data_IF_264753092496
#
_entry.id   IF_264753092496
#
_cell.length_a   1.000
_cell.length_b   1.000
_cell.length_c   1.000
_cell.angle_alpha   90.00
_cell.angle_beta   90.00
_cell.angle_gamma   90.00
#
_symmetry.space_group_name_H-M   'P 1'
#
loop_
_entity.id
_entity.type
_entity.pdbx_description
1 polymer ?
#
# COMPACT_ATOMS: atom_id res chain seq x y z
N UNK A 1 -9.28 7.55 -2.08
CA UNK A 1 -10.02 6.50 -2.62
C UNK A 1 -10.86 5.98 -0.78
N UNK A 2 -12.16 6.34 -0.64
CA UNK A 2 -12.67 5.78 1.05
C UNK A 2 -13.48 4.58 0.39
N UNK A 3 -13.20 3.43 1.40
CA UNK A 3 -13.54 2.04 1.26
C UNK A 3 -14.71 2.12 2.53
N UNK A 4 -15.97 1.70 2.44
CA UNK A 4 -16.82 1.42 3.46
C UNK A 4 -16.18 0.11 3.79
N UNK A 5 -15.64 -0.60 4.82
CA UNK A 5 -15.49 -1.85 4.97
C UNK A 5 -16.50 -2.46 6.52
N UNK A 6 -16.60 -3.72 6.63
CA UNK A 6 -16.48 -4.58 7.89
C UNK A 6 -16.07 -5.08 8.01
N UNK A 7 -15.42 -5.48 9.51
CA UNK A 7 -14.57 -6.73 10.03
C UNK A 7 -15.24 -7.95 10.80
N UNK A 8 -14.50 -8.96 10.06
CA UNK A 8 -15.53 -10.16 10.38
C UNK A 8 -13.67 -11.14 11.33
N UNK A 9 -13.68 -11.46 12.64
CA UNK A 9 -12.77 -12.34 13.47
C UNK A 9 -11.53 -11.37 12.72
N UNK A 10 -11.19 -10.25 12.89
CA UNK A 10 -10.03 -9.40 12.20
C UNK A 10 -9.66 -9.14 10.91
N UNK A 11 -10.54 -9.96 9.89
CA UNK A 11 -10.42 -9.86 8.59
C UNK A 11 -11.18 -8.46 7.97
N UNK A 12 -11.11 -7.93 7.24
CA UNK A 12 -11.45 -6.70 6.70
C UNK A 12 -12.23 -7.06 5.33
N UNK A 13 -13.69 -6.54 5.16
CA UNK A 13 -14.22 -7.16 4.13
C UNK A 13 -14.50 -5.91 3.52
N UNK A 14 -14.41 -5.39 2.07
CA UNK A 14 -15.04 -4.07 1.07
C UNK A 14 -16.75 -4.72 1.16
N UNK A 15 -16.71 -3.74 1.43
CA UNK A 15 -18.47 -3.51 1.24
C UNK A 15 -18.56 -2.90 0.03
N UNK A 16 -18.57 -1.50 -0.23
CA UNK A 16 -18.78 -0.03 -0.83
C UNK A 16 -17.52 0.65 -1.58
N UNK A 17 -17.76 1.74 -2.22
CA UNK A 17 -16.83 3.07 -2.76
C UNK A 17 -17.77 3.94 -1.71
N UNK A 18 -17.61 4.38 -0.91
CA UNK A 18 -17.39 5.32 -0.29
C UNK A 18 -17.81 6.87 -0.91
N UNK A 19 -16.40 6.94 -1.22
CA UNK A 19 -15.85 8.68 -1.91
C UNK A 19 -14.72 8.54 -2.89
N UNK A 20 -14.62 8.64 -3.87
CA UNK A 20 -14.10 9.35 -4.90
C UNK A 20 -12.92 10.56 -4.84
N UNK A 21 -12.39 10.87 -4.61
CA UNK A 21 -11.35 11.94 -5.38
C UNK A 21 -10.25 11.66 -6.52
N UNK A 22 -10.53 12.09 -7.36
CA UNK A 22 -9.85 12.81 -8.47
C UNK A 22 -9.25 13.72 -8.75
N UNK A 23 -8.02 14.52 -8.87
CA UNK A 23 -7.70 15.69 -8.94
C UNK A 23 -6.38 15.19 -10.33
N UNK A 24 -6.30 15.76 -11.38
CA UNK A 24 -5.47 15.63 -12.61
C UNK A 24 -4.96 16.41 -13.49
N UNK A 25 -4.15 17.01 -13.51
CA UNK A 25 -3.41 18.41 -14.35
C UNK A 25 -4.34 18.20 -15.67
N UNK A 26 -4.57 19.08 -16.26
CA UNK A 26 -5.08 19.13 -17.82
C UNK A 26 -4.76 20.78 -18.32
N UNK A 27 -5.07 20.28 -20.02
CA UNK A 27 -5.12 21.40 -20.94
C UNK A 27 -6.10 22.73 -21.01
N UNK A 28 -5.51 23.96 -21.10
CA UNK A 28 -6.79 24.61 -21.15
C UNK A 28 -7.89 24.37 -21.65
N UNK A 29 -7.84 23.82 -22.86
CA UNK A 29 -8.98 23.64 -23.83
C UNK A 29 -10.14 22.60 -23.54
N UNK A 30 -9.79 21.26 -22.59
CA UNK A 30 -10.88 20.68 -22.06
C UNK A 30 -12.13 21.37 -21.14
N UNK A 31 -13.33 21.16 -21.08
CA UNK A 31 -14.33 22.04 -20.65
C UNK A 31 -14.50 20.63 -18.87
N UNK A 32 -14.92 21.45 -18.07
CA UNK A 32 -14.88 20.72 -16.64
C UNK A 32 -15.77 19.52 -16.69
N UNK A 33 -16.71 19.96 -17.29
CA UNK A 33 -17.60 19.01 -17.65
C UNK A 33 -17.09 17.53 -18.70
N UNK A 34 -16.38 17.43 -19.44
CA UNK A 34 -16.00 16.79 -20.32
C UNK A 34 -15.08 16.08 -19.48
N UNK A 35 -14.16 16.77 -18.83
CA UNK A 35 -13.01 16.11 -17.90
C UNK A 35 -13.95 15.07 -16.77
N UNK A 36 -14.97 15.74 -16.24
CA UNK A 36 -15.88 15.21 -15.04
C UNK A 36 -16.05 13.43 -15.66
N UNK A 37 -16.85 13.57 -17.31
CA UNK A 37 -17.60 12.61 -17.55
C UNK A 37 -16.69 11.67 -18.00
N UNK A 38 -15.17 12.20 -18.35
CA UNK A 38 -14.18 11.22 -19.40
C UNK A 38 -13.34 10.80 -17.70
N UNK A 39 -13.46 11.33 -16.71
CA UNK A 39 -12.40 11.11 -15.31
C UNK A 39 -13.86 9.41 -14.56
N UNK A 40 -15.25 9.43 -15.06
CA UNK A 40 -16.08 8.71 -14.13
C UNK A 40 -16.12 7.88 -15.62
N UNK A 41 -16.55 7.82 -16.96
CA UNK A 41 -16.71 7.07 -17.41
C UNK A 41 -15.47 6.20 -17.90
N UNK A 42 -14.57 6.33 -18.11
CA UNK A 42 -13.15 5.89 -18.75
C UNK A 42 -12.15 5.46 -17.84
N UNK A 43 -12.49 6.22 -16.36
CA UNK A 43 -11.21 5.71 -15.21
C UNK A 43 -11.85 4.91 -14.61
N UNK A 44 -13.04 5.85 -13.67
CA UNK A 44 -13.42 4.88 -12.57
C UNK A 44 -14.53 3.74 -12.90
N UNK A 45 -15.21 3.80 -13.60
CA UNK A 45 -15.51 2.70 -13.94
C UNK A 45 -14.86 1.24 -14.84
N UNK A 46 -14.03 1.75 -15.23
CA UNK A 46 -13.04 0.79 -16.01
C UNK A 46 -12.27 -0.18 -14.68
N UNK A 47 -11.51 0.87 -13.36
CA UNK A 47 -10.92 0.70 -12.70
C UNK A 47 -11.80 -0.24 -11.45
N UNK A 48 -12.65 0.43 -10.94
CA UNK A 48 -13.80 0.14 -9.81
C UNK A 48 -14.30 -0.71 -10.15
N UNK A 49 -14.33 -1.86 -9.46
CA UNK A 49 -15.84 -3.20 -9.88
C UNK A 49 -16.98 -2.96 -9.77
N UNK A 50 -17.77 -3.05 -10.77
CA UNK A 50 -19.47 -2.62 -10.34
C UNK A 50 -20.14 -2.62 -9.06
N UNK A 51 -19.90 -4.21 -8.48
CA UNK A 51 -20.77 -4.04 -7.31
C UNK A 51 -20.12 -3.89 -6.06
N UNK A 52 -18.80 -2.53 -6.20
CA UNK A 52 -18.75 -1.73 -5.23
C UNK A 52 -19.40 0.28 -5.38
N UNK A 53 -19.81 0.25 -6.51
CA UNK A 53 -20.27 1.47 -6.82
C UNK A 53 -21.98 1.61 -6.72
N UNK A 54 -22.08 2.30 -6.35
CA UNK A 54 -23.54 2.47 -5.61
C UNK A 54 -24.59 4.18 -5.88
N UNK A 55 -25.49 4.28 -6.20
CA UNK A 55 -26.05 6.07 -6.19
C UNK A 55 -25.51 6.58 -5.24
N UNK A 56 -25.09 6.06 -3.91
CA UNK A 56 -24.51 6.71 -2.79
C UNK A 56 -22.78 7.19 -3.04
N UNK A 57 -22.68 6.36 -4.04
CA UNK A 57 -20.81 7.02 -3.88
C UNK A 57 -20.51 8.09 -4.10
N UNK A 58 -20.06 8.92 -3.47
CA UNK A 58 -19.41 10.33 -3.63
C UNK A 58 -18.33 10.61 -4.54
N UNK A 59 -18.61 11.19 -5.31
CA UNK A 59 -17.79 11.75 -6.64
C UNK A 59 -17.22 13.31 -6.35
N UNK A 60 -16.20 13.60 -6.16
CA UNK A 60 -14.95 14.70 -6.00
C UNK A 60 -13.96 14.60 -7.54
N UNK A 61 -14.83 15.26 -8.45
CA UNK A 61 -14.01 15.25 -9.70
C UNK A 61 -13.51 15.93 -10.16
N UNK A 62 -12.38 16.61 -9.83
CA UNK A 62 -11.77 17.94 -10.27
C UNK A 62 -12.25 18.79 -9.47
N UNK A 63 -12.02 19.00 -8.01
CA UNK A 63 -12.69 19.47 -6.81
C UNK A 63 -12.23 21.34 -6.90
N UNK A 64 -11.30 21.25 -7.48
CA UNK A 64 -10.24 22.63 -7.62
C UNK A 64 -11.03 23.08 -9.12
N UNK A 65 -11.68 22.84 -9.75
CA UNK A 65 -12.67 23.83 -11.31
C UNK A 65 -11.73 23.30 -11.89
N UNK A 66 -10.10 24.14 -11.85
CA UNK A 66 -9.07 24.56 -12.68
C UNK A 66 -7.84 23.65 -12.31
N UNK A 67 -7.23 23.24 -12.76
CA UNK A 67 -5.64 22.51 -12.73
C UNK A 67 -4.93 22.69 -13.77
N UNK A 68 -4.40 23.67 -14.24
CA UNK A 68 -3.92 23.91 -15.93
C UNK A 68 -1.84 23.90 -15.29
N UNK A 69 -1.66 24.51 -14.02
CA UNK A 69 -0.72 24.91 -13.61
C UNK A 69 -0.40 23.39 -12.88
N UNK A 70 0.93 22.79 -12.94
CA UNK A 70 1.30 21.75 -11.91
C UNK A 70 2.63 20.99 -12.42
N UNK A 71 3.08 19.98 -11.77
CA UNK A 71 4.17 19.72 -11.96
C UNK A 71 4.73 20.79 -10.83
N UNK A 72 6.49 20.50 -10.81
CA UNK A 72 7.82 21.62 -10.33
C UNK A 72 7.46 22.87 -10.25
N UNK A 73 6.25 23.37 -11.69
CA UNK A 73 6.17 24.53 -11.19
C UNK A 73 5.28 25.13 -10.77
N UNK A 74 3.79 24.07 -10.09
CA UNK A 74 3.21 24.47 -8.86
C UNK A 74 3.48 23.29 -7.42
N UNK A 75 4.17 22.62 -7.47
CA UNK A 75 4.71 22.15 -5.88
C UNK A 75 5.85 21.57 -6.30
N UNK A 76 6.71 21.73 -5.11
CA UNK A 76 8.27 21.20 -4.91
C UNK A 76 8.41 19.52 -4.48
N UNK A 77 8.79 19.27 -5.33
CA UNK A 77 9.34 17.70 -5.71
C UNK A 77 10.63 17.33 -4.57
N UNK A 78 10.37 16.15 -3.63
CA UNK A 78 11.99 16.12 -3.25
C UNK A 78 11.31 13.97 -2.84
N UNK A 79 12.78 12.98 -3.23
CA UNK A 79 12.50 12.35 -3.05
C UNK A 79 11.60 11.55 -1.69
N UNK A 80 11.37 10.42 -1.35
CA UNK A 80 11.11 9.55 -0.26
C UNK A 80 9.72 10.62 0.23
N UNK A 81 8.63 11.13 0.01
CA UNK A 81 7.96 12.21 0.02
C UNK A 81 6.15 11.50 0.15
N UNK A 82 6.73 10.09 -0.25
CA UNK A 82 5.52 9.49 -0.81
C UNK A 82 5.18 8.13 -0.42
N UNK A 83 6.11 7.72 0.78
CA UNK A 83 6.42 6.59 1.07
C UNK A 83 5.02 5.59 1.76
N UNK A 84 3.79 6.11 2.38
CA UNK A 84 2.58 6.08 2.46
C UNK A 84 1.96 5.11 1.32
N UNK A 85 2.16 6.20 0.17
CA UNK A 85 1.87 5.65 -1.45
C UNK A 85 2.11 4.64 -1.97
N UNK A 86 3.81 4.13 -1.50
CA UNK A 86 4.48 3.57 -1.90
C UNK A 86 4.56 2.08 -1.53
N UNK A 87 3.72 2.19 -0.31
CA UNK A 87 3.41 1.14 0.68
C UNK A 87 1.95 0.36 0.71
N UNK A 88 1.10 0.72 1.33
CA UNK A 88 -0.26 0.45 1.85
C UNK A 88 -1.07 1.08 2.33
N UNK A 89 -0.61 2.37 1.81
CA UNK A 89 -2.19 3.34 1.69
C UNK A 89 -2.96 3.49 3.34
N UNK A 90 -1.78 4.02 4.51
CA UNK A 90 -2.07 3.86 6.02
C UNK A 90 -2.11 2.63 6.55
N UNK A 91 -2.43 1.30 5.54
CA UNK A 91 -2.87 0.01 6.21
C UNK A 91 -1.42 -0.82 6.64
N UNK A 92 -1.33 -1.46 7.59
CA UNK A 92 -0.39 -1.61 8.32
C UNK A 92 0.73 -0.96 9.45
N UNK A 93 1.90 -0.89 8.42
CA UNK A 93 2.55 0.19 9.58
C UNK A 93 3.54 0.28 8.49
N UNK A 94 4.69 1.35 8.56
CA UNK A 94 5.32 2.12 8.52
C UNK A 94 6.90 2.63 8.93
N UNK A 95 7.80 1.74 8.74
CA UNK A 95 9.03 1.97 9.27
C UNK A 95 9.88 3.48 8.92
N UNK A 96 9.38 4.13 8.53
CA UNK A 96 10.22 5.45 7.94
C UNK A 96 11.04 5.87 6.84
N UNK A 97 11.60 4.78 6.28
CA UNK A 97 12.69 4.32 5.34
C UNK A 97 12.18 4.86 4.00
N UNK A 98 12.38 5.78 3.30
CA UNK A 98 12.02 5.66 1.79
C UNK A 98 12.67 4.63 1.05
N UNK A 99 12.19 4.59 -0.56
CA UNK A 99 12.51 3.37 -1.32
C UNK A 99 13.79 3.55 -2.34
N UNK A 100 13.18 4.88 -3.18
CA UNK A 100 13.73 5.39 -3.90
C UNK A 100 15.00 5.66 -3.55
N UNK A 101 15.95 5.48 -4.97
CA UNK A 101 17.39 6.30 -4.70
C UNK A 101 18.15 5.38 -4.26
N UNK A 102 17.76 4.21 -3.52
CA UNK A 102 18.72 3.43 -2.39
C UNK A 102 19.50 1.78 -3.39
N UNK A 103 20.19 1.74 -3.42
CA UNK A 103 20.61 -0.14 -3.73
C UNK A 103 20.45 -0.88 -2.47
N UNK A 104 20.06 -2.10 -2.75
CA UNK A 104 19.68 -3.22 -2.41
C UNK A 104 20.31 -3.49 -0.83
N UNK A 105 21.67 -2.81 -0.66
CA UNK A 105 22.55 -3.36 0.84
C UNK A 105 21.51 -1.66 1.67
N UNK A 106 20.74 -0.87 1.24
CA UNK A 106 19.88 -0.24 1.94
C UNK A 106 18.76 -0.79 2.65
N UNK A 107 18.59 -1.22 4.20
CA UNK A 107 17.61 -2.54 4.38
C UNK A 107 15.99 -1.95 4.53
N UNK A 108 16.12 -0.44 3.93
CA UNK A 108 15.01 0.64 4.42
C UNK A 108 14.04 -0.49 2.55
N UNK A 109 15.24 -0.17 1.69
CA UNK A 109 14.08 -1.24 0.68
C UNK A 109 14.11 -2.76 0.67
N UNK A 110 15.56 -3.17 0.64
CA UNK A 110 15.13 -4.37 0.80
C UNK A 110 14.69 -5.63 1.18
N UNK A 111 14.08 -4.74 3.04
CA UNK A 111 13.80 -5.74 4.21
C UNK A 111 12.40 -5.37 4.03
N UNK A 112 12.42 -3.95 3.45
CA UNK A 112 10.63 -3.97 3.32
C UNK A 112 9.75 -4.85 2.34
N UNK A 113 10.63 -4.83 1.63
CA UNK A 113 10.43 -6.04 0.33
C UNK A 113 10.28 -7.34 0.69
N UNK A 114 11.49 -7.46 1.65
CA UNK A 114 11.49 -8.97 2.09
C UNK A 114 10.18 -9.50 3.02
N UNK A 115 10.10 -8.10 3.67
CA UNK A 115 8.74 -8.26 4.37
C UNK A 115 7.31 -8.37 3.69
N UNK A 116 7.43 -7.59 2.90
CA UNK A 116 5.92 -7.54 1.58
C UNK A 116 5.90 -9.10 1.40
N UNK A 117 6.87 -9.41 1.25
CA UNK A 117 7.21 -11.21 0.30
C UNK A 117 6.95 -12.10 1.57
N UNK A 118 7.28 -12.28 2.83
CA UNK A 118 7.15 -12.90 3.83
C UNK A 118 5.90 -13.07 4.19
N UNK A 119 4.97 -11.60 4.43
CA UNK A 119 3.28 -11.06 4.49
C UNK A 119 2.67 -12.37 3.02
N UNK A 120 3.13 -11.48 2.03
CA UNK A 120 1.68 -11.88 1.03
C UNK A 120 2.23 -13.76 0.89
N UNK A 121 3.37 -14.36 1.43
CA UNK A 121 3.45 -15.88 1.51
C UNK A 121 2.50 -16.96 2.72
N UNK A 122 2.36 -16.40 3.53
CA UNK A 122 2.05 -16.72 4.92
C UNK A 122 0.01 -16.22 4.60
N UNK A 123 0.23 -15.18 3.99
CA UNK A 123 -1.69 -14.88 3.46
C UNK A 123 -2.01 -16.28 2.14
N UNK A 124 -1.21 -16.38 1.17
CA UNK A 124 -1.11 -16.87 0.19
C UNK A 124 -1.17 -18.81 0.25
N UNK A 125 -0.21 -19.04 0.97
CA UNK A 125 -0.84 -20.30 2.29
C UNK A 125 -1.57 -20.29 3.16
N UNK A 126 -2.56 -19.26 3.08
CA UNK A 126 -3.60 -19.78 3.96
C UNK A 126 -3.60 -20.05 5.54
N UNK A 127 -2.10 -19.20 5.74
CA UNK A 127 -1.80 -19.47 7.55
C UNK A 127 -2.58 -18.30 8.04
N UNK A 128 -3.23 -17.14 7.34
CA UNK A 128 -3.89 -16.13 7.80
C UNK A 128 -4.67 -15.22 7.21
N UNK A 129 -5.56 -14.70 6.74
CA UNK A 129 -6.16 -13.73 6.38
C UNK A 129 -5.40 -12.52 6.15
N UNK A 130 -4.81 -12.06 7.03
CA UNK A 130 -4.25 -10.61 6.86
C UNK A 130 -3.06 -10.28 8.33
N UNK A 131 -1.94 -10.51 8.23
CA UNK A 131 -0.47 -10.21 8.84
C UNK A 131 0.51 -8.76 8.49
N UNK A 132 0.82 -8.60 9.83
CA UNK A 132 2.06 -7.51 9.42
C UNK A 132 3.33 -7.96 9.68
N UNK A 133 4.24 -7.61 9.53
CA UNK A 133 5.62 -8.52 9.49
C UNK A 133 6.39 -6.70 10.20
N UNK A 134 7.47 -7.06 10.59
CA UNK A 134 7.94 -5.77 11.08
C UNK A 134 9.61 -6.60 11.04
N UNK A 135 10.35 -6.31 10.78
CA UNK A 135 11.95 -6.37 10.81
C UNK A 135 12.65 -5.52 11.02
N UNK A 136 14.20 -5.47 11.62
CA UNK A 136 14.75 -4.36 12.16
C UNK A 136 16.32 -4.95 12.33
N UNK A 137 17.11 -3.66 12.09
CA UNK A 137 18.66 -4.36 11.60
C UNK A 137 19.69 -3.33 12.47
N UNK A 138 20.47 -3.79 12.89
CA UNK A 138 21.71 -2.58 13.31
C UNK A 138 22.45 -2.62 11.90
N UNK A 139 23.38 -1.41 11.72
CA UNK A 139 24.39 -0.78 10.73
C UNK A 139 25.19 -1.95 11.28
N UNK A 140 25.42 -2.76 10.11
CA UNK A 140 26.94 -3.65 10.18
C UNK A 140 26.07 -4.86 10.69
N UNK A 141 25.45 -5.10 10.73
CA UNK A 141 25.10 -6.32 11.27
C UNK A 141 23.85 -7.27 10.72
N UNK A 142 24.42 -8.32 9.58
CA UNK A 142 23.82 -8.88 8.76
C UNK A 142 22.43 -9.46 9.36
N UNK A 143 22.16 -10.17 10.56
CA UNK A 143 21.34 -10.49 11.12
C UNK A 143 20.31 -9.53 11.40
N UNK A 144 18.81 -9.69 11.28
CA UNK A 144 17.91 -9.17 12.13
C UNK A 144 18.02 -8.79 13.41
N UNK A 145 17.89 -7.90 13.90
CA UNK A 145 18.16 -7.75 15.21
C UNK A 145 16.62 -8.19 15.76
N UNK A 146 15.61 -7.97 14.86
CA UNK A 146 13.85 -8.89 15.60
C UNK A 146 13.24 -8.92 13.96
N UNK A 147 12.56 -9.85 14.57
CA UNK A 147 11.18 -10.03 13.66
C UNK A 147 9.89 -10.57 14.16
N UNK A 148 9.06 -9.52 14.02
CA UNK A 148 7.81 -10.05 14.51
C UNK A 148 6.73 -10.06 13.43
N UNK A 149 5.57 -10.35 14.31
CA UNK A 149 4.05 -11.36 13.24
C UNK A 149 3.02 -10.17 13.95
N UNK A 150 1.64 -10.09 13.48
CA UNK A 150 0.84 -9.60 13.83
C UNK A 150 -0.32 -10.01 12.79
N UNK A 151 -1.25 -10.80 12.97
CA UNK A 151 -1.91 -11.62 12.46
C UNK A 151 -3.30 -11.24 12.67
N UNK A 152 -3.30 -9.88 13.75
CA UNK A 152 -4.51 -9.41 13.53
C UNK A 152 -6.07 -10.57 14.20
N UNK A 153 -5.27 -11.49 14.90
CA UNK A 153 -6.22 -12.42 15.20
C UNK A 153 -6.87 -13.80 13.98
N UNK A 154 -6.47 -13.46 13.18
CA UNK A 154 -6.82 -14.35 11.81
C UNK A 154 -6.49 -15.63 11.48
N UNK A 155 -4.86 -15.74 12.00
CA UNK A 155 -4.49 -16.95 11.76
C UNK A 155 -4.83 -18.56 12.72
N UNK A 156 -4.68 -19.40 12.68
CA UNK A 156 -5.25 -20.15 13.88
C UNK A 156 -4.26 -21.08 14.86
N UNK A 157 -2.61 -20.50 14.06
CA UNK A 157 -1.65 -20.92 14.58
C UNK A 157 -1.32 -19.45 15.41
N UNK A 158 -0.44 -20.12 16.29
CA UNK A 158 0.11 -18.67 17.14
C UNK A 158 1.23 -18.13 16.62
N UNK A 159 1.38 -16.71 16.93
CA UNK A 159 2.46 -15.78 16.16
C UNK A 159 3.66 -16.17 16.46
N UNK A 160 4.08 -17.12 17.47
CA UNK A 160 5.43 -18.00 17.72
C UNK A 160 5.74 -19.15 16.19
N UNK A 161 4.52 -19.94 16.06
CA UNK A 161 4.85 -20.61 15.25
C UNK A 161 5.02 -20.05 13.77
N UNK A 162 4.31 -18.85 13.70
CA UNK A 162 4.03 -18.43 12.35
C UNK A 162 5.91 -18.11 12.32
N UNK A 163 6.53 -17.78 13.34
CA UNK A 163 7.61 -17.35 13.12
C UNK A 163 8.75 -18.09 12.95
N UNK A 164 8.56 -19.23 13.52
CA UNK A 164 8.85 -20.40 13.23
C UNK A 164 9.44 -20.92 11.56
N UNK A 165 8.33 -20.97 11.12
CA UNK A 165 7.92 -21.48 9.41
C UNK A 165 8.88 -20.51 8.98
N UNK A 166 8.60 -19.04 8.91
CA UNK A 166 9.37 -17.86 8.70
C UNK A 166 10.41 -17.87 8.65
N UNK A 167 11.18 -18.17 9.90
CA UNK A 167 12.73 -18.22 9.86
C UNK A 167 13.55 -20.12 8.99
N UNK A 168 12.63 -20.85 8.83
CA UNK A 168 12.87 -21.85 8.28
C UNK A 168 12.48 -21.69 6.34
N UNK A 169 11.86 -20.67 6.03
CA UNK A 169 11.63 -20.53 4.73
C UNK A 169 12.07 -19.28 4.30
N UNK A 170 12.73 -18.15 4.63
CA UNK A 170 13.51 -16.68 4.32
C UNK A 170 14.59 -17.21 5.32
N UNK A 171 15.56 -16.25 4.80
CA UNK A 171 16.95 -15.80 4.90
C UNK A 171 16.92 -14.77 4.69
N UNK A 172 16.77 -13.34 6.00
CA UNK A 172 16.55 -11.95 5.80
C UNK A 172 17.79 -11.52 5.85
N UNK A 173 18.88 -11.94 6.10
CA UNK A 173 19.99 -11.32 5.28
C UNK A 173 20.23 -10.10 4.23
N UNK A 174 20.48 -9.21 4.12
CA UNK A 174 20.55 -8.16 3.06
C UNK A 174 21.22 -9.04 2.04
N UNK A 175 22.78 -9.48 2.21
CA UNK A 175 23.24 -10.22 1.37
C UNK A 175 22.47 -11.59 -0.01
N UNK A 176 21.34 -12.44 1.27
CA UNK A 176 20.70 -13.44 0.25
C UNK A 176 18.96 -12.44 -0.12
N UNK A 177 18.95 -11.79 0.59
CA UNK A 177 17.64 -10.52 -0.02
C UNK A 177 18.17 -10.54 -1.43
N UNK A 178 19.07 -10.23 -1.93
CA UNK A 178 19.52 -9.72 -3.17
C UNK A 178 19.61 -10.69 -4.08
N UNK A 179 19.88 -11.79 -3.72
CA UNK A 179 19.69 -13.02 -4.95
C UNK A 179 18.62 -13.63 -5.18
#
# INVERSE_FOLDING_TARGET
VTVKYIQQNGAVIPVRVHTIVISVQHDETISLSDMQDALREKVIKAVVPAKYLDEKTVYHLQPSGRFVIGGPQGDAGVTGRKIIVDTYGGWGAHGGGAFSGKDYTKVDRSAAYAARWVAKSLVHAKLCHRVLVQVSYAIGVAFPLSVSLFTYGTSEKTEKELLEIVNKNFDLRPGVIVR
#
